data_IF_182374658056
#
_entry.id   IF_182374658056
#
_cell.length_a   1.000
_cell.length_b   1.000
_cell.length_c   1.000
_cell.angle_alpha   90.00
_cell.angle_beta   90.00
_cell.angle_gamma   90.00
#
_symmetry.space_group_name_H-M   'P 1'
#
loop_
_entity.id
_entity.type
_entity.pdbx_description
1 polymer ?
#
# COMPACT_ATOMS: atom_id res chain seq x y z
N UNK A 1 -4.06 23.21 6.06
CA UNK A 1 -5.65 23.00 5.88
C UNK A 1 -5.92 20.87 6.46
N UNK A 2 -6.66 21.04 7.28
CA UNK A 2 -6.59 19.92 7.94
C UNK A 2 -8.38 19.31 7.21
N UNK A 3 -8.30 18.09 6.85
CA UNK A 3 -9.42 17.89 5.85
C UNK A 3 -9.95 16.67 6.59
N UNK A 4 -10.18 16.62 8.13
CA UNK A 4 -10.77 15.94 8.99
C UNK A 4 -10.68 16.05 10.37
N UNK A 5 -11.46 16.36 10.73
CA UNK A 5 -11.47 16.43 13.01
C UNK A 5 -12.09 15.13 12.93
N UNK A 6 -11.32 13.83 12.81
CA UNK A 6 -11.52 12.35 13.39
C UNK A 6 -11.00 12.60 14.97
N UNK A 7 -11.88 12.58 16.08
CA UNK A 7 -11.39 12.23 16.99
C UNK A 7 -10.89 10.76 17.15
N UNK A 8 -10.03 10.35 16.89
CA UNK A 8 -9.48 9.17 16.54
C UNK A 8 -8.39 8.47 15.97
N UNK A 9 -7.60 7.65 15.89
CA UNK A 9 -6.65 7.16 15.25
C UNK A 9 -7.00 6.57 13.91
N UNK A 10 -6.70 8.02 12.57
CA UNK A 10 -6.69 7.35 11.45
C UNK A 10 -5.32 7.16 10.71
N UNK A 11 -5.15 6.18 9.29
CA UNK A 11 -3.99 5.96 8.71
C UNK A 11 -4.19 5.55 7.07
N UNK A 12 -3.04 4.89 7.01
CA UNK A 12 -2.79 4.70 5.38
C UNK A 12 -4.04 5.33 4.12
N UNK A 13 -3.91 6.92 4.22
CA UNK A 13 -4.94 7.17 2.90
C UNK A 13 -3.97 7.15 1.80
N UNK A 14 -5.10 6.85 0.64
CA UNK A 14 -5.16 6.44 -0.71
C UNK A 14 -6.40 7.29 -1.06
N UNK A 15 -5.41 7.67 -2.57
CA UNK A 15 -6.49 8.57 -3.25
C UNK A 15 -7.21 7.67 -4.10
N UNK A 16 -8.42 8.42 -4.41
CA UNK A 16 -8.99 7.30 -5.67
C UNK A 16 -8.39 8.06 -7.08
N UNK A 17 -8.32 7.02 -7.80
CA UNK A 17 -7.95 7.70 -9.35
C UNK A 17 -7.85 8.97 -10.05
N UNK A 18 -9.90 9.35 -10.00
CA UNK A 18 -10.03 10.63 -10.08
C UNK A 18 -9.72 11.68 -9.03
N UNK A 19 -9.08 11.49 -8.04
CA UNK A 19 -8.72 12.85 -7.25
C UNK A 19 -9.55 12.77 -6.11
N UNK A 20 -11.22 12.37 -6.31
CA UNK A 20 -11.90 13.35 -5.85
C UNK A 20 -12.14 12.57 -4.15
N UNK A 21 -11.87 11.97 -4.15
CA UNK A 21 -12.06 11.07 -2.98
C UNK A 21 -10.91 10.58 -2.07
N UNK A 22 -10.83 10.04 -0.73
CA UNK A 22 -9.53 9.39 -0.03
C UNK A 22 -9.67 8.73 0.65
N UNK A 23 -9.82 7.39 0.69
CA UNK A 23 -9.89 6.04 1.42
C UNK A 23 -8.88 5.71 2.56
N UNK A 24 -9.13 5.67 4.43
CA UNK A 24 -8.65 5.32 5.17
C UNK A 24 -9.02 4.73 5.90
N UNK A 25 -8.38 3.92 6.61
CA UNK A 25 -8.37 3.34 7.93
C UNK A 25 -8.19 4.07 9.21
N UNK A 26 -9.53 3.57 10.08
CA UNK A 26 -9.60 4.72 11.40
C UNK A 26 -10.64 3.68 12.12
N UNK A 27 -10.44 4.13 13.70
CA UNK A 27 -11.07 4.08 14.81
C UNK A 27 -11.96 4.62 15.62
N UNK A 28 -13.43 4.51 15.30
CA UNK A 28 -14.34 5.34 15.66
C UNK A 28 -15.40 4.95 16.60
N UNK A 29 -15.51 3.78 17.19
CA UNK A 29 -15.76 3.02 18.55
C UNK A 29 -15.80 1.38 17.85
N UNK A 30 -14.72 1.00 18.59
CA UNK A 30 -14.55 -0.29 18.59
C UNK A 30 -13.44 -1.04 17.89
N UNK A 31 -13.42 -1.75 17.09
CA UNK A 31 -12.76 -1.97 15.75
C UNK A 31 -12.15 -1.04 14.80
N UNK A 32 -10.91 -1.17 13.89
CA UNK A 32 -10.93 -0.25 12.78
C UNK A 32 -11.15 -0.98 12.03
N UNK A 33 -11.96 0.37 11.23
CA UNK A 33 -13.02 0.45 9.56
C UNK A 33 -12.31 1.13 8.31
N UNK A 34 -12.73 0.94 7.55
CA UNK A 34 -12.12 1.55 6.49
C UNK A 34 -13.49 2.70 6.23
N UNK A 35 -12.72 3.87 6.01
CA UNK A 35 -14.08 5.07 5.74
C UNK A 35 -13.06 5.63 4.03
N UNK A 36 -14.33 6.63 3.71
CA UNK A 36 -14.10 7.31 2.68
C UNK A 36 -14.60 8.66 2.87
N UNK A 37 -13.31 9.77 2.41
CA UNK A 37 -14.45 11.04 2.23
C UNK A 37 -13.95 12.01 0.73
N UNK A 38 -14.48 13.18 0.75
CA UNK A 38 -14.46 13.85 -0.02
C UNK A 38 -12.71 14.55 -0.13
N UNK A 39 -12.17 14.75 -1.17
CA UNK A 39 -10.53 15.17 -1.48
C UNK A 39 -10.64 16.84 -0.38
N UNK A 40 -12.02 17.82 -0.48
CA UNK A 40 -12.40 18.73 -0.15
C UNK A 40 -12.20 18.74 1.07
N UNK A 41 -12.42 17.82 1.88
CA UNK A 41 -13.12 17.66 3.36
C UNK A 41 -14.30 16.97 3.48
N UNK A 42 -15.28 17.37 3.98
CA UNK A 42 -16.65 16.89 4.73
C UNK A 42 -16.70 15.35 5.78
N UNK A 43 -17.57 14.76 5.85
CA UNK A 43 -17.89 14.00 7.17
C UNK A 43 -17.94 12.66 5.91
N UNK A 44 -16.49 11.63 6.82
CA UNK A 44 -16.24 10.43 6.27
C UNK A 44 -17.27 9.79 6.17
N UNK A 45 -17.83 8.89 5.24
CA UNK A 45 -18.95 7.75 4.95
C UNK A 45 -17.77 6.18 5.88
N UNK A 46 -18.05 5.50 6.76
CA UNK A 46 -17.98 4.32 6.87
C UNK A 46 -18.28 3.34 6.05
N UNK A 47 -17.53 2.46 5.82
CA UNK A 47 -17.43 1.63 4.56
C UNK A 47 -17.75 0.10 4.94
N UNK A 48 -16.98 -0.15 5.94
CA UNK A 48 -17.15 -1.53 6.82
C UNK A 48 -17.29 -1.46 8.37
N UNK A 49 -18.84 -2.57 8.74
CA UNK A 49 -18.74 -2.50 9.75
C UNK A 49 -19.17 -4.09 10.58
N UNK A 50 -18.05 -4.56 10.16
CA UNK A 50 -17.80 -6.02 10.45
C UNK A 50 -16.98 -5.75 11.77
N UNK A 51 -17.51 -6.72 13.05
CA UNK A 51 -16.56 -7.23 14.05
C UNK A 51 -15.52 -7.38 13.85
N UNK A 52 -14.15 -7.00 12.79
CA UNK A 52 -13.04 -7.09 12.43
C UNK A 52 -11.95 -6.44 12.08
N UNK A 53 -10.69 -6.51 12.20
CA UNK A 53 -9.63 -5.26 11.49
C UNK A 53 -9.24 -5.08 10.37
N UNK A 54 -10.09 -3.81 9.48
CA UNK A 54 -9.68 -3.30 8.57
C UNK A 54 -8.54 -2.58 8.56
N UNK A 55 -7.67 -2.21 7.64
CA UNK A 55 -6.81 -1.42 7.20
C UNK A 55 -6.39 -1.73 5.43
N UNK A 56 -5.53 -0.45 5.34
CA UNK A 56 -4.67 -0.18 4.42
C UNK A 56 -5.77 -0.18 3.14
N UNK A 57 -6.63 0.47 2.79
CA UNK A 57 -7.30 0.50 1.73
C UNK A 57 -7.12 1.09 0.32
N UNK A 58 -7.22 0.48 -0.98
CA UNK A 58 -6.88 0.96 -2.20
C UNK A 58 -7.70 1.17 -3.25
N UNK A 59 -7.93 2.29 -4.11
CA UNK A 59 -9.03 2.02 -5.11
C UNK A 59 -8.44 1.31 -5.95
N UNK A 60 -9.27 0.44 -7.10
CA UNK A 60 -8.75 0.31 -8.16
C UNK A 60 -8.69 0.92 -9.22
N UNK A 61 -8.01 0.64 -10.30
CA UNK A 61 -7.19 2.03 -10.97
C UNK A 61 -8.90 2.62 -12.09
N UNK A 62 -10.19 1.65 -12.19
CA UNK A 62 -11.44 2.26 -12.68
C UNK A 62 -12.13 2.96 -12.00
N UNK A 63 -12.01 3.03 -10.62
CA UNK A 63 -12.80 3.53 -9.10
C UNK A 63 -13.43 2.64 -8.72
N UNK A 64 -13.98 1.29 -9.55
CA UNK A 64 -15.00 0.79 -9.17
C UNK A 64 -14.92 -0.21 -8.03
N UNK A 65 -13.64 -0.54 -7.16
CA UNK A 65 -13.67 -1.64 -6.00
C UNK A 65 -12.31 -0.28 -4.83
N UNK A 66 -12.84 -0.99 -4.05
CA UNK A 66 -11.76 -0.56 -2.41
C UNK A 66 -11.34 -2.16 -2.12
N UNK A 67 -10.01 -2.25 -2.51
CA UNK A 67 -9.56 -3.15 -1.76
C UNK A 67 -8.78 -3.05 -0.22
N UNK A 68 -8.69 -3.78 0.32
CA UNK A 68 -8.24 -3.84 1.99
C UNK A 68 -7.94 -4.70 2.71
N UNK A 69 -7.40 -4.87 3.52
CA UNK A 69 -6.99 -6.26 4.98
C UNK A 69 -8.07 -5.96 5.23
N UNK A 70 -8.31 -7.16 5.88
CA UNK A 70 -9.32 -7.93 6.89
C UNK A 70 -9.14 -9.31 7.73
N UNK A 71 -8.98 -9.15 8.83
CA UNK A 71 -9.13 -10.35 9.58
C UNK A 71 -9.93 -11.21 9.54
N UNK A 72 -11.17 -10.66 8.91
CA UNK A 72 -12.68 -11.44 9.50
C UNK A 72 -12.52 -13.26 9.51
N UNK A 73 -11.84 -13.46 9.07
CA UNK A 73 -11.80 -14.98 8.50
C UNK A 73 -10.52 -15.62 9.74
N UNK A 74 -10.15 -14.95 10.57
CA UNK A 74 -9.15 -15.72 11.90
C UNK A 74 -7.83 -15.10 11.46
N UNK A 75 -7.33 -14.99 10.36
CA UNK A 75 -6.13 -14.34 9.78
C UNK A 75 -6.08 -13.36 8.12
N UNK A 76 -5.56 -12.49 8.52
CA UNK A 76 -5.11 -11.15 7.63
C UNK A 76 -5.35 -11.91 6.02
N UNK A 77 -6.00 -11.23 5.26
CA UNK A 77 -6.36 -11.41 3.90
C UNK A 77 -6.80 -10.07 3.41
N UNK A 78 -6.77 -10.12 2.23
CA UNK A 78 -7.24 -8.88 1.31
C UNK A 78 -8.54 -9.17 0.99
N UNK A 79 -9.25 -8.43 0.49
CA UNK A 79 -10.90 -8.27 0.66
C UNK A 79 -11.13 -7.17 -0.69
N UNK A 80 -11.74 -7.06 -1.08
CA UNK A 80 -12.81 -5.87 -2.13
C UNK A 80 -14.16 -5.93 -1.83
N UNK A 81 -14.46 -4.73 -1.95
CA UNK A 81 -15.73 -4.15 -1.53
C UNK A 81 -16.22 -2.91 -3.33
N UNK A 82 -17.15 -3.02 -3.29
CA UNK A 82 -17.97 -1.67 -4.27
C UNK A 82 -17.40 0.02 -3.64
N UNK A 83 -17.00 0.31 -4.26
CA UNK A 83 -16.43 1.92 -4.20
C UNK A 83 -18.11 2.65 -3.78
N UNK A 84 -18.84 2.26 -3.65
CA UNK A 84 -20.16 3.06 -2.96
C UNK A 84 -20.29 2.19 -2.26
N UNK A 85 -20.24 1.22 -1.32
CA UNK A 85 -20.18 0.40 -0.72
C UNK A 85 -21.24 -0.81 -1.07
N UNK A 86 -20.65 -1.90 -0.42
CA UNK A 86 -21.82 -3.05 -0.72
C UNK A 86 -21.26 -4.39 0.23
N UNK A 87 -21.29 -5.87 -0.39
CA UNK A 87 -21.04 -6.59 -0.18
C UNK A 87 -19.20 -6.91 -0.58
N UNK A 88 -18.35 -7.12 0.35
CA UNK A 88 -16.88 -7.51 0.69
C UNK A 88 -16.51 -8.84 -0.22
N UNK A 89 -15.78 -9.08 -1.15
CA UNK A 89 -15.59 -10.51 -1.40
C UNK A 89 -14.15 -10.60 -0.71
N UNK A 90 -13.61 -12.00 -0.29
CA UNK A 90 -11.91 -12.18 -0.16
C UNK A 90 -11.51 -12.65 -1.62
N UNK A 91 -10.48 -11.95 -1.51
CA UNK A 91 -9.29 -11.98 -2.76
C UNK A 91 -8.31 -12.90 -2.95
N UNK A 92 -7.78 -12.68 -1.47
CA UNK A 92 -6.56 -13.81 -0.88
C UNK A 92 -6.94 -14.74 -0.07
N UNK A 93 -6.25 -15.69 -0.01
CA UNK A 93 -6.42 -17.06 1.16
C UNK A 93 -5.39 -17.71 1.74
N UNK A 94 -4.13 -16.83 1.63
CA UNK A 94 -2.89 -17.04 2.18
C UNK A 94 -2.07 -16.69 3.14
N UNK A 95 -2.97 -15.19 2.93
CA UNK A 95 -2.28 -14.08 3.96
C UNK A 95 -2.42 -12.70 3.14
N UNK A 96 -2.50 -11.73 3.32
CA UNK A 96 -2.44 -10.29 2.85
C UNK A 96 -2.45 -9.28 3.39
N UNK A 97 -1.40 -7.87 2.76
CA UNK A 97 -1.48 -6.60 3.59
C UNK A 97 -1.17 -5.84 2.31
N UNK A 98 -1.83 -4.14 2.32
CA UNK A 98 -0.88 -3.14 1.79
C UNK A 98 -1.48 -3.73 -0.06
N UNK A 99 -2.83 -4.07 -0.36
CA UNK A 99 -3.27 -4.53 -1.43
C UNK A 99 -2.94 -3.39 -2.55
N UNK A 100 -2.35 -3.27 -3.64
CA UNK A 100 -2.21 -2.05 -4.97
C UNK A 100 -2.69 -3.43 -6.37
N UNK A 101 -3.34 -2.43 -7.02
CA UNK A 101 -3.58 -3.13 -8.46
C UNK A 101 -2.73 -3.10 -9.02
N UNK A 102 -2.62 -4.01 -10.41
CA UNK A 102 -1.80 -3.37 -11.22
C UNK A 102 -2.52 -2.76 -12.36
N UNK A 103 -1.52 -1.80 -13.27
CA UNK A 103 -1.89 -0.67 -14.31
C UNK A 103 -3.00 -1.53 -15.28
N UNK A 104 -2.60 -2.69 -15.30
CA UNK A 104 -4.00 -3.04 -16.55
C UNK A 104 -5.10 -3.77 -15.73
N UNK A 105 -5.30 -3.34 -14.62
CA UNK A 105 -6.50 -4.04 -13.87
C UNK A 105 -6.24 -5.37 -13.67
N UNK A 106 -5.32 -6.24 -14.05
CA UNK A 106 -5.45 -7.79 -14.00
C UNK A 106 -5.45 -8.41 -12.90
N UNK A 107 -4.32 -7.82 -11.61
CA UNK A 107 -3.72 -8.63 -10.91
C UNK A 107 -3.98 -7.29 -9.88
N UNK A 108 -3.48 -8.62 -8.65
CA UNK A 108 -3.48 -7.27 -7.44
C UNK A 108 -2.17 -7.54 -6.52
N UNK A 109 -1.16 -6.69 -6.38
CA UNK A 109 0.18 -6.74 -5.57
C UNK A 109 0.02 -6.55 -4.15
N UNK A 110 0.66 -7.11 -3.21
CA UNK A 110 0.65 -7.63 -2.33
C UNK A 110 1.65 -7.82 -0.98
N UNK A 111 1.38 -7.45 0.27
CA UNK A 111 2.69 -8.71 0.58
C UNK A 111 2.03 -9.78 1.70
N UNK A 112 2.12 -10.30 2.08
CA UNK A 112 1.93 -11.62 2.86
C UNK A 112 1.69 -11.18 4.25
N UNK A 113 2.63 -11.11 5.05
CA UNK A 113 2.45 -10.36 6.33
C UNK A 113 3.19 -9.29 7.05
N UNK A 114 3.19 -8.44 7.73
CA UNK A 114 3.84 -7.28 8.88
C UNK A 114 5.28 -7.48 8.69
N UNK A 115 5.82 -9.29 8.89
CA UNK A 115 7.21 -9.12 9.02
C UNK A 115 8.07 -9.89 8.06
N UNK A 116 6.93 -10.68 6.81
CA UNK A 116 7.47 -10.97 5.63
C UNK A 116 8.23 -10.32 4.62
N UNK A 117 9.80 -11.18 4.00
CA UNK A 117 9.40 -10.63 2.81
C UNK A 117 8.58 -11.07 1.80
N UNK A 118 8.97 -10.53 1.11
CA UNK A 118 7.88 -11.33 -0.41
C UNK A 118 6.75 -10.24 -0.56
N UNK A 119 6.92 -9.85 -1.93
CA UNK A 119 5.82 -9.49 -2.80
C UNK A 119 5.06 -10.08 -3.71
N UNK A 120 3.96 -10.29 -3.53
CA UNK A 120 2.79 -11.30 -4.09
C UNK A 120 2.31 -10.60 -4.86
N UNK A 121 1.96 -11.34 -6.04
CA UNK A 121 0.75 -11.30 -7.16
C UNK A 121 -0.71 -12.16 -7.00
N UNK A 122 -2.22 -11.79 -7.40
CA UNK A 122 -3.00 -12.54 -7.45
C UNK A 122 -4.19 -11.77 -8.41
N UNK A 123 -5.09 -12.89 -9.17
CA UNK A 123 -6.13 -11.98 -10.17
C UNK A 123 -6.65 -11.45 -8.81
N UNK A 124 -7.16 -10.21 -9.34
CA UNK A 124 -8.13 -9.46 -9.01
C UNK A 124 -9.53 -10.04 -8.71
N UNK A 125 -10.05 -10.89 -8.97
CA UNK A 125 -10.88 -12.00 -9.06
C UNK A 125 -10.11 -13.35 -7.35
N UNK A 126 -9.77 -13.04 -7.60
CA UNK A 126 -8.84 -14.61 -6.89
C UNK A 126 -8.30 -15.81 -7.69
N UNK A 127 -7.37 -16.21 -7.32
CA UNK A 127 -6.73 -17.55 -7.96
C UNK A 127 -5.70 -17.89 -7.28
N UNK A 128 -4.52 -18.52 -8.13
CA UNK A 128 -2.93 -18.42 -7.71
C UNK A 128 -2.52 -17.59 -7.26
N UNK A 129 -1.87 -17.63 -5.93
CA UNK A 129 -1.04 -16.22 -5.73
C UNK A 129 0.59 -16.75 -5.98
N UNK A 130 1.38 -15.84 -7.09
CA UNK A 130 2.52 -16.04 -6.85
C UNK A 130 3.52 -14.52 -5.87
N UNK A 131 4.80 -15.45 -6.28
CA UNK A 131 5.94 -14.48 -5.33
C UNK A 131 6.38 -13.73 -6.69
N UNK A 132 6.65 -12.66 -6.73
CA UNK A 132 6.96 -11.80 -7.59
C UNK A 132 8.75 -11.08 -7.59
N UNK A 133 8.21 -11.03 -6.08
CA UNK A 133 10.00 -10.32 -5.55
C UNK A 133 9.71 -10.83 -4.07
N UNK A 134 11.59 -11.28 -4.13
CA UNK A 134 11.60 -12.12 -2.81
C UNK A 134 11.83 -11.15 -1.04
N UNK A 135 12.48 -9.64 -1.51
CA UNK A 135 13.05 -9.17 -0.86
C UNK A 135 12.19 -7.70 -0.45
N UNK A 136 11.04 -7.47 -1.22
CA UNK A 136 9.83 -6.22 -0.66
C UNK A 136 9.60 -6.49 0.73
N UNK A 137 9.03 -5.61 1.06
CA UNK A 137 8.39 -5.34 2.27
C UNK A 137 7.58 -4.11 2.45
N UNK A 138 6.72 -4.80 3.17
CA UNK A 138 5.55 -3.60 3.71
C UNK A 138 5.88 -1.86 3.96
N UNK A 139 5.21 -1.27 3.58
CA UNK A 139 5.82 0.34 3.36
C UNK A 139 6.82 1.29 2.19
N UNK A 140 7.62 -0.49 1.93
CA UNK A 140 9.03 -0.03 1.21
C UNK A 140 8.67 -0.44 -0.13
N UNK A 141 7.66 -0.31 -0.70
CA UNK A 141 7.50 -0.21 -2.49
C UNK A 141 5.80 0.17 -2.76
N UNK A 142 6.37 0.67 -4.01
CA UNK A 142 4.92 1.34 -4.38
C UNK A 142 5.16 0.94 -6.24
N UNK A 143 3.79 0.92 -6.87
CA UNK A 143 3.99 0.82 -8.32
C UNK A 143 3.84 1.97 -9.35
N UNK A 144 3.81 1.97 -10.56
CA UNK A 144 3.82 2.69 -11.50
C UNK A 144 3.71 2.04 -12.63
N UNK A 145 3.04 2.61 -13.58
CA UNK A 145 2.53 2.08 -15.14
C UNK A 145 3.60 1.22 -15.61
N UNK A 146 4.71 1.67 -15.38
CA UNK A 146 5.70 0.86 -15.78
C UNK A 146 7.06 -0.18 -15.63
N UNK A 147 6.47 -0.23 -14.13
CA UNK A 147 6.89 -1.19 -13.00
C UNK A 147 6.63 -0.90 -11.09
N UNK A 148 7.82 -1.54 -10.41
CA UNK A 148 7.64 -1.74 -8.97
C UNK A 148 9.13 -1.13 -8.70
N UNK A 149 8.67 0.08 -7.77
CA UNK A 149 9.79 -0.23 -7.32
C UNK A 149 9.65 0.09 -5.54
N UNK A 150 10.86 -0.65 -5.01
CA UNK A 150 10.93 -1.52 -4.17
C UNK A 150 11.79 -1.04 -3.37
N UNK A 151 12.16 -1.21 -1.97
CA UNK A 151 13.74 -1.44 -0.94
C UNK A 151 13.99 -2.75 -1.27
N UNK A 152 15.11 -3.12 -1.24
CA UNK A 152 15.43 -4.86 -1.29
C UNK A 152 15.92 -4.60 0.56
N UNK A 153 15.70 -5.80 1.14
CA UNK A 153 16.04 -6.28 2.06
C UNK A 153 16.17 -7.24 2.37
N UNK A 154 17.21 -7.65 1.24
CA UNK A 154 18.09 -8.93 0.98
C UNK A 154 19.46 -8.87 1.46
N UNK A 155 20.04 -7.59 1.75
CA UNK A 155 21.30 -7.38 2.03
C UNK A 155 21.68 -7.31 3.49
N UNK A 156 22.58 -7.78 4.01
CA UNK A 156 23.34 -8.30 5.25
C UNK A 156 22.75 -7.84 6.90
N UNK A 157 22.58 -8.15 7.88
CA UNK A 157 22.33 -7.57 9.14
C UNK A 157 23.53 -6.43 9.00
N UNK A 158 23.52 -5.12 9.44
CA UNK A 158 24.30 -4.42 9.42
C UNK A 158 24.91 -3.20 8.25
N UNK A 159 24.34 -3.30 6.98
CA UNK A 159 24.32 -2.64 5.71
C UNK A 159 24.20 -1.68 6.52
N UNK A 160 24.95 -0.29 5.75
CA UNK A 160 24.20 1.13 6.37
C UNK A 160 23.58 1.76 5.19
N UNK A 161 23.53 1.03 3.57
CA UNK A 161 22.56 1.37 2.90
C UNK A 161 21.45 0.28 2.58
N UNK A 162 20.52 1.05 1.57
CA UNK A 162 19.18 -0.18 1.31
C UNK A 162 19.28 0.61 -0.20
N UNK A 163 19.15 -0.56 -0.68
CA UNK A 163 19.20 -0.42 -2.66
C UNK A 163 17.36 -0.13 -2.60
N UNK A 164 17.31 0.96 -3.44
CA UNK A 164 16.26 1.36 -3.83
C UNK A 164 16.04 0.15 -5.41
N UNK A 165 15.40 -0.45 -5.81
CA UNK A 165 15.54 -1.12 -6.85
C UNK A 165 13.81 -1.55 -7.60
N UNK A 166 14.26 -1.54 -9.03
CA UNK A 166 13.04 -1.32 -10.44
C UNK A 166 13.12 -2.57 -10.95
N UNK A 167 11.68 -3.12 -10.69
CA UNK A 167 10.82 -4.14 -11.44
C UNK A 167 10.41 -3.69 -12.01
N UNK A 168 10.53 -4.22 -13.74
CA UNK A 168 10.37 -3.79 -15.01
C UNK A 168 8.59 -4.82 -14.96
N UNK A 169 7.95 -4.26 -15.73
CA UNK A 169 6.47 -4.70 -16.17
C UNK A 169 6.91 -5.57 -17.68
N UNK A 170 7.79 -4.98 -18.26
CA UNK A 170 7.90 -5.29 -19.83
C UNK A 170 8.82 -6.21 -19.69
N UNK A 171 9.94 -6.49 -19.16
CA UNK A 171 11.33 -7.02 -19.14
C UNK A 171 11.12 -8.14 -18.18
N UNK A 172 10.34 -8.24 -16.89
CA UNK A 172 10.43 -8.92 -15.86
C UNK A 172 11.93 -8.77 -15.09
N UNK A 173 12.76 -8.28 -15.27
CA UNK A 173 13.71 -7.84 -14.98
C UNK A 173 14.00 -6.78 -13.76
N UNK A 174 14.77 -7.15 -12.77
CA UNK A 174 15.03 -5.69 -11.47
C UNK A 174 16.60 -5.46 -12.10
N UNK A 175 16.34 -4.09 -11.46
CA UNK A 175 17.40 -3.37 -11.53
C UNK A 175 17.09 -2.40 -10.45
N UNK A 176 18.89 -2.14 -9.86
CA UNK A 176 18.94 -0.76 -9.18
C UNK A 176 18.78 0.04 -10.01
N UNK A 177 18.27 1.20 -9.22
CA UNK A 177 17.94 2.74 -9.32
C UNK A 177 18.88 3.66 -7.92
N UNK A 178 18.82 2.81 -7.05
CA UNK A 178 19.82 3.79 -5.51
C UNK A 178 19.73 3.40 -4.85
N UNK A 179 20.53 3.82 -3.68
CA UNK A 179 21.48 2.88 -2.53
C UNK A 179 20.64 4.43 -1.52
N UNK A 180 19.53 3.86 -0.84
CA UNK A 180 19.45 4.77 0.01
C UNK A 180 20.46 4.85 1.13
N UNK A 181 20.51 6.07 1.98
CA UNK A 181 21.24 6.08 3.14
C UNK A 181 20.74 5.76 4.37
N UNK A 182 20.90 5.54 5.31
CA UNK A 182 20.51 5.03 6.81
C UNK A 182 19.31 4.32 7.13
N UNK A 183 19.84 3.34 7.36
CA UNK A 183 18.68 2.08 7.72
C UNK A 183 17.45 2.16 8.49
N UNK A 184 17.36 3.37 9.09
CA UNK A 184 16.27 3.16 10.01
C UNK A 184 15.31 4.43 9.39
N UNK A 185 14.35 3.19 8.68
CA UNK A 185 13.33 3.83 8.03
C UNK A 185 12.16 2.90 8.69
N UNK A 186 11.02 4.17 9.54
CA UNK A 186 10.12 3.92 10.31
C UNK A 186 9.08 3.04 9.85
N UNK A 187 8.29 2.42 11.06
CA UNK A 187 7.11 1.60 10.36
C UNK A 187 5.84 2.60 11.05
N UNK A 188 4.67 2.54 10.18
CA UNK A 188 3.44 3.21 10.13
C UNK A 188 2.48 2.87 8.89
N UNK A 189 3.41 3.72 8.03
CA UNK A 189 2.37 3.95 6.83
C UNK A 189 3.56 4.13 5.69
N UNK A 190 2.52 4.16 4.28
CA UNK A 190 3.66 4.11 2.97
C UNK A 190 5.12 4.53 3.28
N UNK A 191 5.83 3.94 3.35
CA UNK A 191 7.64 5.06 2.89
C UNK A 191 7.88 5.25 2.13
N UNK A 192 7.40 4.85 0.91
CA UNK A 192 7.81 5.11 -0.91
C UNK A 192 6.35 5.16 -1.53
N UNK A 193 6.40 6.40 -1.77
CA UNK A 193 5.45 6.74 -3.38
C UNK A 193 6.19 7.68 -4.41
N UNK A 194 5.45 7.03 -5.41
CA UNK A 194 6.02 7.45 -6.71
C UNK A 194 5.18 8.04 -7.63
N UNK A 195 5.39 9.01 -8.48
CA UNK A 195 4.98 9.64 -9.13
C UNK A 195 4.26 8.88 -10.72
N UNK A 196 3.11 9.03 -11.45
CA UNK A 196 2.60 8.06 -12.32
C UNK A 196 3.22 8.51 -13.39
N UNK A 197 4.65 9.27 -13.41
CA UNK A 197 5.33 9.81 -14.61
C UNK A 197 6.44 8.76 -14.76
N UNK A 198 6.66 8.30 -13.70
CA UNK A 198 7.94 7.69 -13.06
C UNK A 198 9.21 8.63 -12.90
N UNK A 199 8.79 10.28 -13.06
CA UNK A 199 10.10 10.82 -12.69
C UNK A 199 10.51 10.93 -11.21
N UNK A 200 9.47 10.85 -9.90
CA UNK A 200 9.82 11.45 -8.74
C UNK A 200 9.05 10.04 -7.81
N UNK A 201 10.08 9.88 -6.67
CA UNK A 201 10.27 9.53 -5.76
C UNK A 201 10.25 10.06 -4.37
N UNK A 202 9.05 10.01 -3.57
CA UNK A 202 8.86 9.98 -2.10
C UNK A 202 9.60 9.55 -1.12
N UNK A 203 10.13 9.56 -0.14
CA UNK A 203 10.29 8.36 1.06
C UNK A 203 10.58 8.73 1.83
N UNK A 204 10.19 8.21 3.02
CA UNK A 204 10.15 9.10 4.50
C UNK A 204 11.31 8.57 5.32
N UNK A 205 12.20 8.68 6.28
CA UNK A 205 13.27 8.48 7.28
C UNK A 205 13.02 8.58 8.28
N UNK A 206 13.31 7.87 9.06
CA UNK A 206 12.77 8.22 10.62
C UNK A 206 14.10 8.29 11.53
N UNK A 207 14.63 9.01 11.98
CA UNK A 207 15.38 9.08 13.48
C UNK A 207 14.67 9.14 14.82
N UNK A 208 15.45 8.61 15.82
CA UNK A 208 15.21 8.84 17.22
C UNK A 208 14.42 9.63 17.88
N UNK A 209 14.87 11.03 16.83
CA UNK A 209 14.10 12.83 17.18
C UNK A 209 13.60 13.25 16.30
N UNK A 210 13.58 12.56 15.18
CA UNK A 210 12.63 12.81 13.77
C UNK A 210 12.15 12.53 12.87
N UNK A 211 11.46 12.80 12.25
CA UNK A 211 11.11 12.04 10.76
C UNK A 211 11.10 12.91 9.57
N UNK A 212 12.11 12.72 8.19
CA UNK A 212 12.05 13.69 7.59
C UNK A 212 11.85 13.15 5.93
N UNK A 213 11.61 13.60 5.25
CA UNK A 213 10.90 13.56 3.62
C UNK A 213 11.93 13.70 3.00
N UNK A 214 12.23 12.80 1.82
CA UNK A 214 12.65 13.35 0.91
C UNK A 214 12.80 13.24 -0.33
N UNK A 215 12.43 13.53 -1.13
CA UNK A 215 12.60 13.29 -2.99
C UNK A 215 13.97 12.84 -3.22
N UNK A 216 13.64 11.79 -4.27
CA UNK A 216 14.85 11.30 -5.44
C UNK A 216 13.87 12.28 -6.76
N UNK A 217 14.96 12.42 -7.47
CA UNK A 217 14.77 13.20 -8.77
C UNK A 217 15.62 11.74 -9.44
N UNK A 218 14.79 12.38 -11.28
CA UNK A 218 15.47 11.10 -12.38
C UNK A 218 15.31 9.34 -11.95
N UNK A 219 14.39 9.20 -11.37
CA UNK A 219 14.03 7.89 -11.38
C UNK A 219 14.58 6.64 -12.51
N UNK A 220 14.14 7.60 -13.72
CA UNK A 220 14.49 7.48 -14.97
C UNK A 220 13.94 8.68 -15.88
#
# INVERSE_FOLDING_TARGET
>A
MQLTSFAAHAGSPRWSPDGLRIAFDGVSAGNRDIYVIAAQGGSPRRMTTEPSEESRPSFSNDGRWIYFMSDRTGTRQIWKMPSQGGTAVQVTRQGGLEPIESPDGKLLYYVHDRNALGLRSVPVDGGEELTVLESARLSYWNISPTGIYFADFSPARGATTLPLKFYSFQTHNVTEVVKLEGRRLGGGGPALSVSRDDRWALFTRYNPRNSDLFLIENLR
#
